data_IF_133272166635
#
_entry.id   IF_133272166635
#
_cell.length_a   1.000
_cell.length_b   1.000
_cell.length_c   1.000
_cell.angle_alpha   90.00
_cell.angle_beta   90.00
_cell.angle_gamma   90.00
#
_symmetry.space_group_name_H-M   'P 1'
#
loop_
_entity.id
_entity.type
_entity.pdbx_description
1 polymer ?
#
# COMPACT_ATOMS: atom_id res chain seq x y z
N UNK A 1 -10.89 -3.47 -7.74
CA UNK A 1 -10.51 -5.02 -7.53
C UNK A 1 -12.05 -5.90 -8.34
N UNK A 2 -11.71 -7.27 -7.72
CA UNK A 2 -13.01 -7.96 -8.52
C UNK A 2 -13.94 -7.98 -7.24
N UNK A 3 -15.63 -7.86 -7.03
CA UNK A 3 -15.90 -8.26 -6.37
C UNK A 3 -16.13 -9.78 -5.44
N UNK A 4 -16.38 -10.12 -4.37
CA UNK A 4 -16.26 -10.92 -4.02
C UNK A 4 -14.89 -11.73 -3.63
N UNK A 5 -13.97 -11.40 -4.40
CA UNK A 5 -12.53 -11.33 -4.18
C UNK A 5 -11.69 -10.90 -2.98
N UNK A 6 -11.01 -11.17 -1.81
CA UNK A 6 -10.02 -10.75 -1.04
C UNK A 6 -8.60 -10.52 -1.56
N UNK A 7 -8.08 -9.08 -1.53
CA UNK A 7 -6.56 -9.19 -1.57
C UNK A 7 -5.90 -8.53 -0.38
N UNK A 8 -4.45 -8.86 -0.46
CA UNK A 8 -3.57 -7.97 0.18
C UNK A 8 -2.98 -6.92 -0.11
N UNK A 9 -2.56 -5.74 -0.44
CA UNK A 9 -2.62 -4.69 -0.46
C UNK A 9 -0.83 -4.34 0.11
N UNK A 10 -0.10 -4.22 -0.42
CA UNK A 10 1.49 -4.20 -0.01
C UNK A 10 1.78 -2.41 -0.23
N UNK A 11 1.52 -1.31 0.18
CA UNK A 11 1.19 0.13 0.10
C UNK A 11 3.23 0.49 0.57
N UNK A 12 3.83 0.99 -0.48
CA UNK A 12 5.15 1.57 -0.20
C UNK A 12 5.26 2.82 -0.65
N UNK A 13 5.63 3.85 0.82
CA UNK A 13 5.75 4.91 0.79
C UNK A 13 7.12 5.58 1.46
N UNK A 14 6.85 6.82 0.71
CA UNK A 14 8.49 7.41 1.31
C UNK A 14 8.45 8.19 2.97
N UNK A 15 9.33 7.13 3.82
CA UNK A 15 9.30 7.59 4.79
C UNK A 15 10.66 7.71 5.56
N UNK A 16 11.38 9.61 6.01
CA UNK A 16 12.10 9.24 5.99
C UNK A 16 12.42 8.95 7.61
N UNK A 17 11.36 8.65 8.14
CA UNK A 17 11.87 7.80 9.77
C UNK A 17 11.86 6.21 9.54
N UNK A 18 12.11 6.00 8.71
CA UNK A 18 12.35 4.14 8.22
C UNK A 18 14.02 4.30 8.27
N UNK A 19 14.47 3.86 9.25
CA UNK A 19 15.90 3.65 9.06
C UNK A 19 16.23 2.09 7.98
N UNK A 20 15.70 2.42 6.97
CA UNK A 20 16.56 1.28 6.16
C UNK A 20 17.16 2.66 4.90
N UNK A 21 18.01 1.89 3.96
CA UNK A 21 18.72 2.58 3.44
C UNK A 21 18.18 3.71 2.02
N UNK A 22 16.86 3.09 1.74
CA UNK A 22 16.46 3.96 0.89
C UNK A 22 15.04 4.93 1.80
N UNK A 23 14.89 4.70 2.65
CA UNK A 23 13.69 5.21 3.98
C UNK A 23 12.40 4.97 3.18
N UNK A 24 12.33 3.66 2.68
CA UNK A 24 10.58 2.91 2.31
C UNK A 24 9.95 2.87 3.46
N UNK A 25 8.74 3.37 3.86
CA UNK A 25 7.84 2.27 4.85
C UNK A 25 7.10 1.42 4.01
N UNK A 26 6.85 0.76 4.83
CA UNK A 26 5.65 -0.67 3.75
C UNK A 26 4.58 -0.53 5.09
N UNK A 27 3.36 -1.21 4.44
CA UNK A 27 2.29 -1.27 5.05
C UNK A 27 1.71 -2.40 3.84
N UNK A 28 1.51 -3.45 5.00
CA UNK A 28 -0.12 -4.02 4.47
C UNK A 28 -0.95 -4.49 5.55
N UNK A 29 -1.98 -4.15 4.10
CA UNK A 29 -3.60 -4.50 4.76
C UNK A 29 -4.88 -4.86 3.75
N UNK A 30 -5.96 -5.97 4.62
CA UNK A 30 -7.01 -6.43 3.17
C UNK A 30 -7.48 -5.25 2.53
N UNK A 31 -7.72 -5.58 1.14
CA UNK A 31 -8.61 -4.26 0.71
C UNK A 31 -9.70 -5.31 -0.47
N UNK A 32 -10.43 -4.48 -0.54
CA UNK A 32 -11.50 -4.96 -1.64
C UNK A 32 -11.86 -4.03 -2.43
N UNK A 33 -13.08 -4.16 -3.54
CA UNK A 33 -13.57 -3.71 -4.29
C UNK A 33 -14.10 -2.17 -4.24
N UNK A 34 -14.50 -2.04 -2.12
CA UNK A 34 -15.27 -0.84 -2.02
C UNK A 34 -13.80 0.02 -0.63
N UNK A 35 -12.84 -0.66 -0.66
CA UNK A 35 -11.91 -0.28 0.16
C UNK A 35 -10.86 1.08 -0.59
N UNK A 36 -10.86 2.48 -0.07
CA UNK A 36 -10.43 3.65 0.03
C UNK A 36 -9.07 3.74 0.63
N UNK A 37 -8.11 3.90 -0.17
CA UNK A 37 -6.78 4.42 0.41
C UNK A 37 -6.58 5.87 0.76
N UNK A 38 -6.91 6.39 1.81
CA UNK A 38 -6.47 8.43 1.97
C UNK A 38 -5.26 8.47 2.65
N UNK A 39 -4.38 8.46 1.82
CA UNK A 39 -3.35 9.04 2.00
C UNK A 39 -2.72 10.57 1.69
N UNK A 40 -1.83 11.40 2.26
CA UNK A 40 -1.46 12.60 1.83
C UNK A 40 -0.03 11.78 1.28
N UNK A 41 0.31 12.75 0.10
CA UNK A 41 1.93 12.36 -0.50
C UNK A 41 2.12 14.16 -0.32
N UNK A 42 3.41 13.38 0.10
CA UNK A 42 3.88 15.11 -0.06
C UNK A 42 5.04 15.39 -1.23
N UNK A 43 5.01 16.93 -1.36
CA UNK A 43 5.66 17.27 -2.58
C UNK A 43 7.19 16.09 -2.53
N UNK A 44 7.50 15.75 -3.78
CA UNK A 44 8.18 14.94 -4.45
C UNK A 44 8.41 14.03 -3.74
N UNK A 45 7.31 13.43 -2.95
CA UNK A 45 7.51 11.93 -2.42
C UNK A 45 6.60 10.92 -3.72
N UNK A 46 6.17 9.73 -3.53
CA UNK A 46 5.91 8.78 -4.40
C UNK A 46 5.12 7.81 -3.18
N UNK A 47 4.43 7.34 -3.99
CA UNK A 47 3.06 6.09 -3.42
C UNK A 47 3.29 5.11 -4.24
N UNK A 48 3.41 3.62 -4.29
CA UNK A 48 3.82 2.48 -4.82
C UNK A 48 2.59 1.63 -4.12
N UNK A 49 0.93 0.68 -4.66
CA UNK A 49 0.61 -0.49 -4.36
C UNK A 49 0.75 -1.61 -4.98
N UNK A 50 1.07 -2.27 -4.06
CA UNK A 50 0.83 -3.83 -4.75
C UNK A 50 0.16 -4.47 -4.47
N UNK A 51 -0.76 -4.97 -5.35
CA UNK A 51 -2.30 -5.74 -4.98
C UNK A 51 -2.40 -7.40 -4.98
N UNK A 52 -2.35 -8.26 -4.77
CA UNK A 52 -2.36 -9.77 -4.40
C UNK A 52 -4.02 -10.35 -4.32
N UNK A 53 -4.74 -10.91 -4.93
CA UNK A 53 -5.50 -11.49 -4.35
C UNK A 53 -5.03 -12.57 -3.03
N UNK A 54 -5.76 -12.64 -1.81
CA UNK A 54 -5.41 -13.83 -0.77
C UNK A 54 -6.07 -15.01 -1.53
N UNK A 55 -4.86 -15.78 -1.93
CA UNK A 55 -5.02 -17.38 -1.94
C UNK A 55 -5.26 -18.07 -0.65
N UNK A 56 -6.55 -18.19 -0.54
CA UNK A 56 -7.00 -19.50 0.44
C UNK A 56 -6.87 -21.02 0.01
#
# INVERSE_FOLDING_TARGET
LTPHIEYEATVYYDDPEVLTVTHVGIERMPVNNHSVIDREIKANNGMAIHILPVCK
#
